data_IF_686793515840
#
_entry.id   IF_686793515840
#
_cell.length_a   1.000
_cell.length_b   1.000
_cell.length_c   1.000
_cell.angle_alpha   90.00
_cell.angle_beta   90.00
_cell.angle_gamma   90.00
#
_symmetry.space_group_name_H-M   'P 1'
#
loop_
_entity.id
_entity.type
_entity.pdbx_description
1 polymer ?
#
# COMPACT_ATOMS: atom_id res chain seq x y z
N UNK A 1 4.61 4.59 5.15
CA UNK A 1 5.02 3.74 3.73
C UNK A 1 6.68 3.71 3.62
N UNK A 2 7.13 3.09 3.81
CA UNK A 2 9.04 3.19 2.98
C UNK A 2 9.26 3.00 1.75
N UNK A 3 9.82 3.91 1.20
CA UNK A 3 10.45 3.52 -0.27
C UNK A 3 10.99 2.21 -0.61
N UNK A 4 10.45 2.05 -2.11
CA UNK A 4 10.56 0.62 -2.26
C UNK A 4 9.89 0.32 -4.15
N UNK A 5 10.19 -0.99 -4.41
CA UNK A 5 9.91 -1.43 -5.66
C UNK A 5 8.66 -2.41 -5.60
N UNK A 6 7.29 -1.54 -6.24
CA UNK A 6 6.18 -2.60 -6.07
C UNK A 6 6.18 -3.28 -7.76
N UNK A 7 5.19 -4.62 -7.65
CA UNK A 7 4.64 -4.98 -9.00
C UNK A 7 3.40 -4.59 -9.31
N UNK A 8 3.21 -3.84 -10.05
CA UNK A 8 1.71 -3.40 -10.88
C UNK A 8 1.37 -4.20 -12.25
N UNK A 9 0.42 -4.48 -12.35
CA UNK A 9 -0.51 -4.84 -13.59
C UNK A 9 -1.83 -4.59 -13.76
N UNK A 10 -2.33 -3.04 -13.99
CA UNK A 10 -3.49 -2.44 -13.80
C UNK A 10 -3.32 -1.33 -15.02
N UNK A 11 -4.50 -1.10 -15.86
CA UNK A 11 -4.81 0.55 -16.45
C UNK A 11 -5.52 1.17 -16.21
N UNK A 12 -6.13 1.52 -14.85
CA UNK A 12 -6.77 2.07 -13.75
C UNK A 12 -5.93 2.27 -12.64
N UNK A 13 -6.13 3.62 -12.30
CA UNK A 13 -5.81 4.13 -10.85
C UNK A 13 -6.44 5.25 -10.73
N UNK A 14 -5.91 5.15 -9.02
CA UNK A 14 -6.58 6.71 -8.32
C UNK A 14 -6.07 8.12 -8.54
N UNK A 15 -6.12 9.17 -8.91
CA UNK A 15 -5.09 10.05 -9.13
C UNK A 15 -4.83 11.04 -8.16
N UNK A 16 -5.48 10.54 -6.64
CA UNK A 16 -5.54 11.54 -5.48
C UNK A 16 -5.98 10.92 -4.64
N UNK A 17 -5.21 10.80 -2.84
CA UNK A 17 -5.61 10.55 -1.95
C UNK A 17 -6.91 10.61 -1.04
N UNK A 18 -8.06 9.79 -1.02
CA UNK A 18 -9.34 9.95 -0.16
C UNK A 18 -9.29 10.59 0.69
N UNK A 19 -10.14 11.81 1.38
CA UNK A 19 -9.81 12.71 2.87
C UNK A 19 -10.04 11.32 3.75
N UNK A 20 -8.53 11.46 4.92
CA UNK A 20 -9.05 11.08 6.10
C UNK A 20 -8.04 9.42 5.81
N UNK A 21 -7.72 9.32 4.94
CA UNK A 21 -6.59 8.32 4.35
C UNK A 21 -4.73 8.66 4.21
N UNK A 22 -4.10 8.28 4.78
CA UNK A 22 -2.76 8.40 4.26
C UNK A 22 -1.96 7.65 3.41
N UNK A 23 -1.54 7.61 2.48
CA UNK A 23 -1.36 7.39 1.19
C UNK A 23 0.24 7.47 0.57
N UNK A 24 0.89 6.39 -0.38
CA UNK A 24 1.82 6.23 -1.29
C UNK A 24 1.51 7.10 -2.93
N UNK A 25 2.32 7.73 -3.43
CA UNK A 25 2.75 8.04 -4.60
C UNK A 25 3.30 7.37 -4.94
N UNK A 26 3.04 7.27 -6.96
CA UNK A 26 4.13 6.51 -7.49
C UNK A 26 4.28 7.27 -8.75
N UNK A 27 4.96 7.27 -9.91
CA UNK A 27 4.51 7.70 -11.30
C UNK A 27 5.17 6.62 -11.82
N UNK A 28 4.01 6.93 -13.12
CA UNK A 28 4.41 6.42 -14.33
C UNK A 28 3.40 6.86 -15.32
N UNK A 29 3.73 7.84 -16.12
CA UNK A 29 2.99 9.12 -17.30
C UNK A 29 2.47 9.91 -16.49
N UNK A 30 2.79 10.03 -15.64
CA UNK A 30 2.37 10.96 -14.43
C UNK A 30 2.13 10.83 -12.90
N UNK A 31 1.74 11.16 -12.09
CA UNK A 31 1.62 10.92 -10.21
C UNK A 31 -0.12 9.83 -10.36
N UNK A 32 0.28 8.96 -9.70
CA UNK A 32 -0.93 8.09 -8.80
C UNK A 32 -0.62 7.72 -7.85
N UNK A 33 -2.17 6.85 -6.95
CA UNK A 33 -1.87 6.46 -5.70
C UNK A 33 -1.46 5.47 -5.65
N UNK A 34 -0.22 4.85 -5.30
CA UNK A 34 0.35 3.51 -5.27
C UNK A 34 -0.45 2.74 -3.82
N UNK A 35 -0.60 3.26 -3.11
CA UNK A 35 -1.40 2.85 -1.58
C UNK A 35 -1.76 3.65 -0.51
N UNK A 36 -2.57 3.08 0.24
CA UNK A 36 -3.43 4.15 0.95
C UNK A 36 -3.59 2.84 2.20
N UNK A 37 -3.90 3.47 3.32
CA UNK A 37 -3.87 3.13 4.53
C UNK A 37 -4.48 3.88 5.57
N UNK A 38 -5.72 3.26 6.71
CA UNK A 38 -6.80 3.58 7.46
C UNK A 38 -7.02 2.70 8.50
N UNK A 39 -6.10 2.99 9.67
CA UNK A 39 -6.65 1.80 10.33
C UNK A 39 -5.73 0.86 10.24
N UNK A 40 -6.81 -0.47 10.54
CA UNK A 40 -6.09 -1.96 9.87
C UNK A 40 -6.32 -1.87 8.85
N UNK A 41 -6.61 -1.15 8.05
CA UNK A 41 -7.00 -1.29 6.32
C UNK A 41 -5.83 -1.18 5.94
N UNK A 42 -5.24 -1.70 4.66
CA UNK A 42 -4.15 -1.19 4.26
C UNK A 42 -4.25 -1.83 2.50
N UNK A 43 -4.49 -0.95 1.29
CA UNK A 43 -5.10 -1.08 0.08
C UNK A 43 -3.63 -0.60 -1.00
N UNK A 44 -3.40 -2.05 -1.79
CA UNK A 44 -2.46 -1.36 -2.30
C UNK A 44 -2.43 -1.75 -3.85
N UNK A 45 -2.54 -0.77 -4.82
CA UNK A 45 -2.86 -0.92 -6.24
C UNK A 45 -1.74 -1.81 -6.84
N UNK A 46 0.17 -1.93 -5.87
CA UNK A 46 0.62 -2.88 -6.80
C UNK A 46 0.30 -4.55 -5.98
N UNK A 47 1.20 -5.34 -6.38
CA UNK A 47 1.16 -7.29 -5.84
C UNK A 47 1.76 -6.70 -4.78
N UNK A 48 1.53 -6.76 -3.65
CA UNK A 48 3.01 -6.86 -2.66
C UNK A 48 3.31 -8.47 -2.76
N UNK A 49 2.89 -9.17 -2.70
CA UNK A 49 2.74 -10.83 -3.06
C UNK A 49 4.27 -10.77 -4.05
N UNK A 50 3.99 -10.26 -5.51
CA UNK A 50 4.93 -10.06 -6.32
C UNK A 50 6.29 -9.28 -6.84
N UNK A 51 6.37 -8.33 -5.19
CA UNK A 51 7.11 -7.16 -4.66
C UNK A 51 8.28 -7.69 -4.13
N UNK A 52 8.88 -8.82 -4.33
CA UNK A 52 9.92 -9.60 -3.28
C UNK A 52 10.23 -9.53 -1.51
N UNK A 53 11.33 -8.73 -1.44
CA UNK A 53 11.74 -8.90 0.23
C UNK A 53 10.93 -7.75 0.78
N UNK A 54 10.98 -6.80 -0.11
CA UNK A 54 10.12 -5.08 0.01
C UNK A 54 8.51 -5.17 0.44
N UNK A 55 7.83 -6.31 -0.34
CA UNK A 55 6.37 -6.44 -0.76
C UNK A 55 5.96 -7.70 0.80
N UNK A 56 7.32 -8.82 1.28
CA UNK A 56 6.85 -9.27 2.02
C UNK A 56 6.78 -8.57 3.60
N UNK A 57 8.01 -7.79 3.51
CA UNK A 57 7.99 -7.10 4.54
C UNK A 57 6.88 -5.79 5.11
N UNK A 58 6.45 -5.45 4.04
CA UNK A 58 4.88 -4.58 4.01
C UNK A 58 4.09 -5.50 4.55
N UNK A 59 3.71 -7.25 4.15
CA UNK A 59 2.54 -7.56 4.74
C UNK A 59 2.77 -7.78 5.95
N UNK A 60 4.08 -8.07 6.16
CA UNK A 60 4.55 -8.83 8.21
C UNK A 60 4.21 -7.28 8.86
N UNK A 61 4.61 -6.09 8.15
CA UNK A 61 3.94 -4.91 8.88
C UNK A 61 2.18 -4.87 9.25
N UNK A 62 1.88 -5.30 7.85
CA UNK A 62 0.36 -4.87 8.15
C UNK A 62 -0.26 -5.89 9.41
N UNK A 63 0.37 -7.28 8.89
CA UNK A 63 -0.66 -8.11 10.03
C UNK A 63 -0.31 -7.75 11.20
N UNK A 64 1.33 -7.46 11.82
CA UNK A 64 1.69 -6.80 12.80
C UNK A 64 0.73 -5.65 13.19
N UNK A 65 0.74 -4.44 12.79
CA UNK A 65 -0.74 -3.29 12.86
C UNK A 65 -1.76 -3.79 13.19
N UNK A 66 -2.60 -5.08 12.87
CA UNK A 66 -3.94 -5.92 12.79
C UNK A 66 -4.04 -6.48 13.90
N UNK A 67 -3.14 -6.96 14.55
CA UNK A 67 -2.69 -7.80 15.89
C UNK A 67 -2.96 -6.73 16.96
N UNK A 68 -1.95 -5.37 17.11
CA UNK A 68 -1.91 -4.37 17.69
C UNK A 68 -3.72 -3.61 17.90
N UNK A 69 -4.51 -4.02 16.41
CA UNK A 69 -5.41 -3.20 16.85
C UNK A 69 -7.09 -4.18 17.15
N UNK A 70 -6.39 -5.53 17.56
CA UNK A 70 -7.49 -6.30 18.54
C UNK A 70 -7.65 -6.18 19.83
N UNK A 71 -8.69 -6.16 20.65
CA UNK A 71 -8.67 -6.54 21.79
C UNK A 71 -8.94 -7.91 22.41
N UNK A 72 -7.94 -8.40 22.45
CA UNK A 72 -7.69 -9.92 23.29
C UNK A 72 -6.38 -10.28 23.00
#
# INVERSE_FOLDING_TARGET
LCEGYGYFANSYRLDEIPPGWAGAMADYGGPFVAAIERGPVLACQFHPELSGQWGAALIDRWLAAAKESLPW
#
